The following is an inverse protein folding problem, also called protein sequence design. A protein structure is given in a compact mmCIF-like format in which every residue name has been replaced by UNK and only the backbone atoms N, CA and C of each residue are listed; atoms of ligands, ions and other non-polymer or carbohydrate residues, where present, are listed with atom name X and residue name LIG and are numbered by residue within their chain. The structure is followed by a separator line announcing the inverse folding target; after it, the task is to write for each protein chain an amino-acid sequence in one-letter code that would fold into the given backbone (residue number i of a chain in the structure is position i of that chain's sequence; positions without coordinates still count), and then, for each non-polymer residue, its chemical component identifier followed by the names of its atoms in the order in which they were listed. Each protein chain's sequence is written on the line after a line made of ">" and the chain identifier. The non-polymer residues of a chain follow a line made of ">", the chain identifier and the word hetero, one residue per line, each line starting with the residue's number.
data_IF_042431607225
#
_entry.id   IF_042431607225
#
_cell.length_a   1.000
_cell.length_b   1.000
_cell.length_c   1.000
_cell.angle_alpha   90.00
_cell.angle_beta   90.00
_cell.angle_gamma   90.00
#
_symmetry.space_group_name_H-M   'P 1'
#
loop_
_entity.id
_entity.type
_entity.pdbx_description
1 polymer ?
#
# COMPACT_ATOMS: atom_id res chain seq x y z
N UNK A 1 -26.15 10.57 -9.31
CA UNK A 1 -24.54 10.22 -10.05
C UNK A 1 -23.66 9.31 -9.38
N UNK A 2 -23.25 8.02 -9.18
CA UNK A 2 -22.52 7.39 -8.54
C UNK A 2 -21.23 7.82 -8.26
N UNK A 3 -20.83 8.42 -6.46
CA UNK A 3 -19.20 8.67 -6.58
C UNK A 3 -18.19 7.96 -7.30
N UNK A 4 -17.11 8.90 -8.17
CA UNK A 4 -16.28 7.94 -8.91
C UNK A 4 -15.03 8.80 -7.60
N UNK A 5 -14.05 8.13 -7.31
CA UNK A 5 -13.02 8.18 -6.28
C UNK A 5 -11.69 7.88 -7.38
N UNK A 6 -10.58 9.13 -7.61
CA UNK A 6 -9.39 8.85 -8.39
C UNK A 6 -8.66 8.66 -6.93
N UNK A 7 -8.34 6.99 -6.57
CA UNK A 7 -6.86 7.10 -5.94
C UNK A 7 -5.41 6.80 -6.54
N UNK A 8 -4.70 7.26 -6.02
CA UNK A 8 -3.16 7.14 -6.78
C UNK A 8 -2.16 6.63 -5.21
N UNK A 9 -1.11 5.93 -5.58
CA UNK A 9 -0.48 5.09 -4.63
C UNK A 9 0.77 5.23 -4.96
N UNK A 10 1.48 6.37 -5.75
CA UNK A 10 2.90 6.54 -5.73
C UNK A 10 4.02 6.02 -4.84
N UNK A 11 4.40 4.53 -5.42
CA UNK A 11 5.91 3.91 -4.78
C UNK A 11 7.06 4.57 -5.43
N UNK A 12 7.61 3.94 -5.31
CA UNK A 12 9.47 3.91 -5.29
C UNK A 12 9.77 3.78 -6.73
N UNK A 13 9.00 2.21 -7.17
CA UNK A 13 9.13 1.55 -8.40
C UNK A 13 8.08 1.46 -9.26
N UNK A 14 6.67 1.37 -8.71
CA UNK A 14 5.08 1.54 -9.32
C UNK A 14 4.34 2.68 -9.05
N UNK A 15 3.68 3.38 -9.53
CA UNK A 15 2.53 4.12 -9.35
C UNK A 15 1.34 3.30 -9.47
N UNK A 16 0.18 2.65 -8.60
CA UNK A 16 -0.98 2.35 -8.87
C UNK A 16 -1.58 3.61 -8.79
N UNK A 17 -2.85 3.28 -10.10
CA UNK A 17 -4.05 4.30 -10.26
C UNK A 17 -5.08 3.39 -10.38
N UNK A 18 -6.03 3.75 -9.43
CA UNK A 18 -7.28 3.11 -9.05
C UNK A 18 -8.85 3.94 -9.09
N UNK A 19 -9.81 3.14 -10.14
CA UNK A 19 -10.88 3.94 -9.86
C UNK A 19 -11.57 3.16 -8.89
N UNK A 20 -12.45 4.23 -7.82
CA UNK A 20 -12.97 3.60 -7.12
C UNK A 20 -15.18 4.18 -7.49
N UNK A 21 -15.70 3.46 -7.37
CA UNK A 21 -17.05 3.58 -7.42
C UNK A 21 -17.96 3.60 -6.41
N UNK A 22 -18.86 4.17 -5.80
CA UNK A 22 -19.64 4.15 -5.00
C UNK A 22 -19.00 4.79 -3.34
N UNK A 23 -19.48 5.02 -2.32
CA UNK A 23 -18.69 5.35 -1.25
C UNK A 23 -19.16 4.39 0.28
N UNK A 24 -18.56 4.18 1.02
CA UNK A 24 -18.45 3.84 2.17
C UNK A 24 -18.55 2.48 2.08
N UNK A 25 -19.43 1.42 2.78
CA UNK A 25 -19.23 -0.26 2.73
C UNK A 25 -19.78 -0.67 1.16
N UNK A 26 -20.16 0.38 0.39
CA UNK A 26 -20.57 -0.12 -1.15
C UNK A 26 -19.53 0.46 -2.32
N UNK A 27 -18.17 0.97 -1.63
CA UNK A 27 -17.29 1.06 -2.29
C UNK A 27 -16.63 0.43 -3.12
N UNK A 28 -16.17 -0.02 -4.29
CA UNK A 28 -15.46 -1.03 -4.94
C UNK A 28 -14.67 -0.31 -6.06
N UNK A 29 -13.12 -1.07 -6.28
CA UNK A 29 -12.56 -0.79 -7.48
C UNK A 29 -13.02 -1.69 -8.08
N UNK A 30 -12.86 -0.50 -9.13
CA UNK A 30 -13.60 -0.48 -10.66
C UNK A 30 -12.74 -0.85 -11.91
N UNK A 31 -11.81 -0.47 -11.68
CA UNK A 31 -10.57 -0.31 -12.47
C UNK A 31 -9.19 -0.16 -11.40
N UNK A 32 -8.04 -0.42 -11.89
CA UNK A 32 -6.72 -0.65 -11.71
C UNK A 32 -5.84 -0.11 -12.66
N UNK A 33 -5.06 0.14 -12.73
CA UNK A 33 -3.71 0.55 -13.74
C UNK A 33 -2.01 0.78 -12.80
N UNK A 34 -1.23 0.04 -13.39
CA UNK A 34 0.08 0.20 -12.70
C UNK A 34 0.90 0.54 -13.70
N UNK A 35 1.68 1.20 -13.36
CA UNK A 35 2.48 1.94 -14.43
C UNK A 35 3.76 2.41 -13.45
N UNK A 36 5.27 2.14 -14.02
CA UNK A 36 6.43 2.74 -13.77
C UNK A 36 6.30 4.17 -12.55
N UNK A 37 6.86 4.17 -11.65
CA UNK A 37 7.13 5.75 -11.37
C UNK A 37 8.41 5.54 -11.81
N UNK A 38 8.39 7.37 -12.28
CA UNK A 38 9.85 8.11 -12.46
C UNK A 38 9.79 9.44 -12.02
N UNK A 39 10.97 9.05 -11.22
CA UNK A 39 11.43 10.30 -10.22
C UNK A 39 11.41 11.70 -10.36
N UNK A 40 11.23 11.72 -11.74
CA UNK A 40 11.71 13.04 -12.60
C UNK A 40 10.23 13.72 -13.50
N UNK A 41 9.50 12.99 -13.45
CA UNK A 41 8.08 12.93 -14.19
C UNK A 41 7.63 14.30 -13.53
N UNK A 42 6.98 15.12 -14.81
CA UNK A 42 6.49 16.43 -14.38
C UNK A 42 4.69 16.35 -14.57
N UNK A 43 3.93 17.61 -13.22
CA UNK A 43 2.88 17.25 -13.66
C UNK A 43 1.91 16.78 -14.56
N UNK A 44 2.48 17.76 -16.13
CA UNK A 44 1.77 17.54 -17.23
C UNK A 44 1.92 16.41 -17.76
N UNK A 45 2.90 15.18 -17.66
CA UNK A 45 3.30 14.01 -18.23
C UNK A 45 2.03 13.27 -17.28
N UNK A 46 2.71 13.49 -15.80
CA UNK A 46 1.30 12.57 -15.00
C UNK A 46 -0.22 12.86 -15.28
N UNK A 47 -0.68 13.85 -15.61
CA UNK A 47 -1.92 14.68 -16.16
C UNK A 47 -2.44 13.42 -16.97
N UNK A 48 -1.51 13.69 -18.44
CA UNK A 48 -1.63 12.94 -19.92
C UNK A 48 -1.62 11.55 -19.27
N UNK A 49 -0.69 11.26 -18.87
CA UNK A 49 -0.81 9.88 -18.83
C UNK A 49 -1.92 8.86 -17.53
N UNK A 50 -2.53 9.76 -16.63
CA UNK A 50 -3.62 9.33 -15.65
C UNK A 50 -4.33 10.22 -16.86
N UNK A 51 -5.24 10.61 -17.10
CA UNK A 51 -6.45 10.87 -18.10
C UNK A 51 -6.53 9.90 -18.92
N UNK A 52 -5.45 9.67 -19.70
CA UNK A 52 -5.36 8.58 -20.79
C UNK A 52 -5.46 7.16 -20.24
N UNK A 53 -5.45 6.80 -19.09
CA UNK A 53 -5.97 6.31 -18.63
C UNK A 53 -7.32 6.03 -17.95
N UNK A 54 -7.86 6.33 -17.32
CA UNK A 54 -9.05 6.63 -16.63
C UNK A 54 -10.14 7.34 -17.99
N UNK A 55 -9.70 7.72 -18.95
CA UNK A 55 -10.65 8.25 -20.44
C UNK A 55 -11.70 8.90 -19.70
N UNK A 56 -12.90 8.80 -20.08
CA UNK A 56 -14.65 9.32 -20.04
C UNK A 56 -14.35 9.72 -18.46
N UNK A 57 -14.09 8.75 -17.92
CA UNK A 57 -14.39 8.60 -16.49
C UNK A 57 -13.42 10.01 -15.60
N UNK A 58 -12.70 10.42 -16.17
CA UNK A 58 -12.32 11.41 -16.31
C UNK A 58 -13.46 13.01 -15.52
N UNK A 59 -13.88 12.93 -16.28
CA UNK A 59 -15.42 14.04 -16.25
C UNK A 59 -16.39 13.70 -15.03
N UNK A 60 -16.29 12.41 -14.93
CA UNK A 60 -17.28 11.76 -13.60
C UNK A 60 -16.74 11.97 -12.06
N UNK A 61 -14.91 12.38 -12.18
CA UNK A 61 -14.53 12.74 -10.81
C UNK A 61 -15.13 13.40 -10.17
N UNK A 62 -15.31 12.86 -9.04
CA UNK A 62 -16.14 13.31 -7.59
C UNK A 62 -15.19 13.55 -6.54
N UNK A 63 -13.78 12.97 -6.49
CA UNK A 63 -12.65 13.34 -5.50
C UNK A 63 -11.73 12.73 -6.31
N UNK A 64 -10.61 12.81 -5.11
CA UNK A 64 -9.41 12.60 -5.54
C UNK A 64 -8.61 12.21 -4.22
N UNK A 65 -7.92 11.06 -4.14
CA UNK A 65 -7.01 10.68 -2.93
C UNK A 65 -5.61 10.38 -3.20
N UNK A 66 -4.43 10.73 -2.84
CA UNK A 66 -3.17 10.48 -3.45
C UNK A 66 -2.26 10.26 -2.08
N UNK A 67 -1.24 9.40 -2.22
CA UNK A 67 -0.17 9.22 -1.55
C UNK A 67 1.14 9.19 -2.25
N UNK A 68 2.16 9.78 -1.50
CA UNK A 68 3.49 9.43 -2.11
C UNK A 68 4.54 9.03 -1.32
N UNK A 69 4.96 7.54 -1.55
CA UNK A 69 6.65 7.66 -1.23
C UNK A 69 7.82 8.46 -1.75
N UNK A 70 8.02 8.98 -2.49
CA UNK A 70 8.41 9.83 -3.55
C UNK A 70 8.20 11.19 -3.50
N UNK A 71 9.03 12.07 -2.34
CA UNK A 71 8.51 13.69 -2.20
C UNK A 71 8.29 14.40 -3.49
N UNK A 72 9.21 14.33 -4.53
CA UNK A 72 9.26 14.81 -5.90
C UNK A 72 8.43 14.46 -6.30
N UNK A 73 7.71 13.35 -6.37
CA UNK A 73 6.72 12.85 -7.29
C UNK A 73 5.01 13.29 -6.64
N UNK A 74 5.36 13.43 -5.61
CA UNK A 74 4.27 14.28 -4.78
C UNK A 74 3.97 15.53 -4.80
N UNK A 75 5.06 16.71 -5.15
CA UNK A 75 5.02 17.99 -5.31
C UNK A 75 4.18 17.96 -6.46
N UNK A 76 4.88 17.21 -7.71
CA UNK A 76 3.97 16.56 -9.38
C UNK A 76 2.78 16.29 -9.07
N UNK A 77 2.62 15.47 -8.37
CA UNK A 77 1.25 15.13 -7.94
C UNK A 77 -0.51 16.54 -7.53
N UNK A 78 0.65 17.19 -6.43
CA UNK A 78 -0.25 18.18 -5.98
C UNK A 78 -0.44 19.15 -7.70
N UNK A 79 0.70 19.48 -7.71
CA UNK A 79 0.15 20.96 -9.29
C UNK A 79 -0.82 19.99 -10.39
N UNK A 80 -0.77 18.32 -10.86
CA UNK A 80 -1.38 18.10 -11.55
C UNK A 80 -3.05 18.24 -11.14
N UNK A 81 -2.95 17.77 -9.76
CA UNK A 81 -4.46 18.05 -9.20
C UNK A 81 -5.15 19.31 -9.05
N UNK A 82 -4.09 20.60 -8.90
CA UNK A 82 -4.86 21.51 -8.89
C UNK A 82 -4.49 22.27 -10.39
N UNK A 83 -4.00 21.87 -11.24
CA UNK A 83 -4.05 22.64 -12.90
C UNK A 83 -5.15 21.79 -13.56
N UNK A 84 -5.38 20.68 -13.63
CA UNK A 84 -6.18 19.37 -14.37
C UNK A 84 -7.72 19.48 -13.99
N UNK A 85 -7.37 19.17 -12.57
CA UNK A 85 -8.84 18.74 -11.75
C UNK A 85 -9.09 19.91 -10.68
N UNK A 86 -9.13 21.44 -11.07
CA UNK A 86 -9.12 22.27 -10.00
C UNK A 86 -10.24 22.32 -9.53
N UNK A 87 -11.76 21.69 -10.55
CA UNK A 87 -12.83 21.35 -9.10
C UNK A 87 -13.02 20.37 -8.80
N UNK A 88 -12.54 19.69 -8.99
CA UNK A 88 -12.71 18.20 -8.00
C UNK A 88 -11.67 18.25 -6.85
N UNK A 89 -12.24 17.80 -5.74
CA UNK A 89 -12.07 17.85 -4.35
C UNK A 89 -11.01 17.07 -4.16
N UNK A 90 -9.31 17.07 -3.53
CA UNK A 90 -8.77 16.20 -3.33
C UNK A 90 -8.09 16.34 -2.07
N UNK A 91 -7.09 14.97 -1.51
CA UNK A 91 -6.93 15.09 -0.32
C UNK A 91 -4.98 14.32 -0.58
N UNK A 92 -4.21 14.64 -0.30
CA UNK A 92 -2.92 14.52 -0.42
C UNK A 92 -2.62 13.90 0.62
N UNK A 93 -2.21 12.67 1.09
CA UNK A 93 -1.37 12.17 2.25
C UNK A 93 -0.51 12.58 2.64
N UNK A 94 -0.10 13.69 3.54
CA UNK A 94 0.95 14.50 3.95
C UNK A 94 0.68 14.01 5.49
N UNK A 95 1.94 14.63 6.15
CA UNK A 95 1.69 14.76 8.11
C UNK A 95 0.98 15.92 7.95
N UNK A 96 0.06 16.27 8.81
CA UNK A 96 -1.27 17.14 9.24
C UNK A 96 -2.12 16.24 8.70
N UNK A 97 -2.58 15.77 7.66
CA UNK A 97 -3.40 15.13 7.41
C UNK A 97 -4.65 14.07 8.28
N UNK A 98 -5.94 14.22 8.61
CA UNK A 98 -6.21 13.36 9.55
C UNK A 98 -6.11 12.19 8.51
N UNK A 99 -5.28 10.92 9.09
CA UNK A 99 -5.97 9.83 8.42
C UNK A 99 -6.96 9.02 9.20
N UNK A 100 -7.20 9.24 10.18
CA UNK A 100 -8.16 8.68 11.26
C UNK A 100 -8.33 7.49 11.94
N UNK A 101 -6.48 7.01 12.45
CA UNK A 101 -5.77 6.41 12.57
C UNK A 101 -4.81 6.50 13.61
N UNK A 102 -4.78 6.39 14.99
CA UNK A 102 -3.83 6.99 16.17
C UNK A 102 -2.25 6.31 16.02
N UNK A 103 -1.27 7.28 15.85
CA UNK A 103 0.08 6.47 15.54
C UNK A 103 0.90 6.48 16.90
N UNK A 104 0.63 5.32 17.53
CA UNK A 104 1.74 5.03 18.94
C UNK A 104 3.17 4.72 18.38
N UNK A 105 3.53 5.49 18.08
CA UNK A 105 5.22 5.55 17.52
C UNK A 105 6.02 6.65 18.29
N UNK A 106 7.28 6.51 18.28
CA UNK A 106 8.06 7.29 19.01
C UNK A 106 8.28 8.74 17.81
N UNK A 107 8.37 8.26 16.62
CA UNK A 107 8.18 9.43 15.27
C UNK A 107 7.21 9.40 14.22
N UNK A 108 5.91 10.23 15.20
CA UNK A 108 4.58 9.98 13.54
C UNK A 108 4.82 10.50 12.71
N UNK A 109 6.10 11.16 12.05
CA UNK A 109 6.27 11.82 11.22
C UNK A 109 7.00 10.72 9.84
N UNK A 110 7.60 9.86 10.75
CA UNK A 110 8.20 9.07 9.36
C UNK A 110 7.82 7.86 9.11
N UNK A 111 6.62 8.04 9.68
CA UNK A 111 5.71 6.60 9.31
C UNK A 111 5.05 6.88 7.86
N UNK A 112 5.61 6.44 6.78
CA UNK A 112 5.02 6.14 5.41
C UNK A 112 3.60 5.89 5.49
N UNK A 113 3.17 7.51 4.74
CA UNK A 113 1.50 7.22 4.12
C UNK A 113 0.59 5.74 3.76
N UNK A 114 1.64 5.16 2.83
CA UNK A 114 1.30 3.68 2.56
C UNK A 114 1.01 2.91 3.85
N UNK A 115 1.81 2.70 4.47
CA UNK A 115 1.50 1.99 6.07
C UNK A 115 0.18 2.39 6.69
N UNK A 116 0.56 3.68 7.10
CA UNK A 116 -0.80 3.96 7.22
C UNK A 116 -1.99 3.93 6.98
N UNK A 117 -2.18 4.13 5.69
CA UNK A 117 -3.38 3.87 5.26
C UNK A 117 -3.85 2.13 5.01
N UNK A 118 -2.89 1.32 4.86
CA UNK A 118 -2.53 0.07 4.87
C UNK A 118 -3.09 -0.43 6.15
N UNK A 119 -2.87 0.01 7.01
CA UNK A 119 -3.39 -0.37 8.51
C UNK A 119 -4.81 -0.14 9.26
N UNK A 120 -5.37 1.40 8.72
CA UNK A 120 -6.31 2.01 8.54
C UNK A 120 -7.45 0.94 7.61
N UNK A 121 -7.23 0.98 6.61
CA UNK A 121 -8.15 -0.15 5.68
C UNK A 121 -8.08 -1.55 6.33
N UNK A 122 -7.04 -2.47 6.93
CA UNK A 122 -7.09 -3.60 7.25
C UNK A 122 -8.32 -3.59 8.68
N UNK A 123 -7.71 -2.43 9.68
CA UNK A 123 -8.87 -2.37 10.40
C UNK A 123 -10.33 -1.58 10.22
N UNK A 124 -10.19 -0.78 9.12
CA UNK A 124 -12.14 -1.08 8.71
C UNK A 124 -13.05 -1.88 8.29
N UNK A 125 -12.04 -2.85 7.61
CA UNK A 125 -12.62 -4.26 6.97
C UNK A 125 -12.83 -5.10 7.88
N UNK A 126 -11.62 -5.91 8.97
CA UNK A 126 -11.46 -6.45 9.93
C UNK A 126 -12.38 -5.96 11.71
N UNK A 127 -12.45 -5.39 11.97
CA UNK A 127 -12.72 -4.18 13.15
C UNK A 127 -11.95 -5.02 14.12
N UNK A 128 -10.78 -5.62 14.18
CA UNK A 128 -10.00 -6.01 15.46
C UNK A 128 -8.80 -5.71 14.99
N UNK A 129 -7.97 -6.55 16.09
CA UNK A 129 -6.12 -6.42 15.73
C UNK A 129 -5.59 -6.62 14.44
N UNK A 130 -5.05 -6.12 13.88
CA UNK A 130 -4.17 -6.79 12.31
C UNK A 130 -2.83 -6.85 12.09
N UNK A 131 -2.62 -7.84 11.60
CA UNK A 131 -1.06 -7.60 11.29
C UNK A 131 -1.04 -7.18 9.70
N UNK A 132 -0.42 -6.20 8.89
CA UNK A 132 -0.63 -6.24 7.41
C UNK A 132 0.86 -6.21 7.25
N UNK A 133 1.12 -7.39 5.91
CA UNK A 133 2.35 -7.34 5.11
C UNK A 133 2.30 -6.79 3.63
N UNK A 134 2.82 -5.83 3.81
CA UNK A 134 2.76 -5.39 2.37
C UNK A 134 4.10 -5.69 1.43
N UNK A 135 4.37 -6.60 0.50
CA UNK A 135 5.12 -6.74 -0.14
C UNK A 135 5.35 -5.63 -1.78
N UNK A 136 6.13 -4.60 -1.11
CA UNK A 136 6.46 -3.73 -2.72
C UNK A 136 8.37 -3.73 -2.75
N UNK A 137 8.90 -2.65 -2.68
CA UNK A 137 10.26 -2.60 -3.04
C UNK A 137 10.89 -3.00 -1.46
N UNK A 138 10.35 -2.71 -0.65
CA UNK A 138 10.28 -3.18 0.70
C UNK A 138 9.30 -3.91 1.45
N UNK A 139 9.52 -5.13 2.27
CA UNK A 139 8.38 -5.72 2.75
C UNK A 139 8.11 -5.18 4.38
N UNK A 140 6.64 -4.65 4.50
CA UNK A 140 6.27 -3.96 5.79
C UNK A 140 5.43 -4.73 6.54
N UNK A 141 5.58 -5.10 7.59
CA UNK A 141 5.00 -5.67 8.59
C UNK A 141 4.45 -4.76 9.32
N UNK A 142 3.12 -4.75 9.28
CA UNK A 142 2.88 -3.55 10.12
C UNK A 142 1.17 -4.21 11.26
N UNK A 143 1.38 -3.46 12.41
CA UNK A 143 0.64 -3.76 13.47
C UNK A 143 -0.32 -2.63 13.52
N UNK A 144 -1.79 -2.79 13.47
CA UNK A 144 -3.31 -1.89 13.94
C UNK A 144 -3.68 -3.19 15.06
N UNK A 145 -3.51 -2.25 16.36
CA UNK A 145 -4.01 -2.58 17.80
C UNK A 145 -5.87 -3.14 17.54
N UNK A 146 -6.39 -3.32 18.37
CA UNK A 146 -8.10 -3.75 18.40
C UNK A 146 -8.83 -2.65 18.19
N UNK A 147 -7.95 -1.31 18.79
CA UNK A 147 -8.54 -0.38 19.12
C UNK A 147 -8.97 1.01 17.42
N UNK A 148 -8.05 0.21 16.88
CA UNK A 148 -7.20 1.44 15.77
C UNK A 148 -6.31 1.90 15.81
N UNK A 149 -5.16 1.57 16.26
CA UNK A 149 -4.04 2.30 16.70
C UNK A 149 -2.75 1.81 15.97
N UNK A 150 -2.03 2.36 14.64
CA UNK A 150 -1.23 1.84 14.53
C UNK A 150 0.21 1.98 15.87
N UNK A 151 0.54 0.50 15.58
CA UNK A 151 1.50 0.42 16.88
C UNK A 151 3.27 0.55 16.21
N UNK A 152 3.33 0.68 15.18
CA UNK A 152 4.74 0.45 14.37
C UNK A 152 4.52 -1.03 13.82
N UNK A 153 6.05 -1.27 12.98
CA UNK A 153 6.33 -2.89 12.60
C UNK A 153 7.49 -2.75 12.45
N UNK A 154 7.79 -4.00 11.33
CA UNK A 154 9.00 -4.37 10.99
C UNK A 154 9.19 -3.83 9.47
N UNK A 155 10.66 -3.38 8.63
CA UNK A 155 10.62 -3.18 7.51
C UNK A 155 12.21 -4.42 7.08
N UNK A 156 11.64 -5.41 6.00
CA UNK A 156 12.81 -5.43 5.49
C UNK A 156 12.95 -5.50 3.94
N UNK A 157 14.03 -5.83 3.19
CA UNK A 157 14.31 -5.38 1.95
C UNK A 157 13.24 -6.17 1.17
N UNK A 158 12.90 -5.81 -0.19
CA UNK A 158 11.91 -6.82 -0.90
C UNK A 158 12.39 -7.73 -1.93
N UNK A 159 11.36 -8.40 -2.29
CA UNK A 159 12.43 -9.92 -2.67
C UNK A 159 12.74 -9.64 -4.09
N UNK A 160 12.24 -8.52 -5.21
CA UNK A 160 12.93 -8.36 -6.21
C UNK A 160 14.19 -7.49 -6.29
N UNK A 161 14.20 -6.16 -4.88
CA UNK A 161 15.35 -5.20 -4.45
C UNK A 161 16.54 -6.19 -3.88
N UNK A 162 16.35 -7.24 -3.03
CA UNK A 162 17.46 -8.45 -2.75
C UNK A 162 17.94 -9.02 -3.62
N UNK A 163 17.13 -9.76 -4.97
CA UNK A 163 17.85 -10.39 -5.79
C UNK A 163 18.74 -9.52 -6.84
N UNK A 164 17.91 -8.40 -7.17
CA UNK A 164 18.67 -8.12 -7.86
C UNK A 164 20.08 -6.98 -7.29
N UNK A 165 20.35 -6.57 -6.19
CA UNK A 165 21.22 -6.67 -5.03
C UNK A 165 22.17 -7.59 -4.66
N UNK A 166 22.07 -9.03 -4.97
CA UNK A 166 22.48 -10.23 -4.85
C UNK A 166 23.34 -10.37 -6.62
N UNK A 167 22.51 -10.32 -7.57
CA UNK A 167 23.45 -10.18 -8.73
C UNK A 167 24.04 -8.91 -9.32
N UNK A 168 23.92 -7.94 -8.45
CA UNK A 168 24.95 -7.08 -8.65
C UNK A 168 26.20 -7.05 -8.39
N UNK A 169 26.04 -7.55 -6.98
CA UNK A 169 27.47 -7.61 -6.37
C UNK A 169 28.34 -8.98 -6.42
N UNK A 170 27.63 -9.61 -6.88
CA UNK A 170 28.12 -10.78 -7.45
C UNK A 170 28.80 -11.55 -8.55
N UNK A 171 29.77 -11.89 -8.72
CA UNK A 171 30.11 -12.69 -10.22
C UNK A 171 29.57 -13.62 -11.00
N UNK A 172 29.06 -14.43 -9.82
CA UNK A 172 28.89 -15.79 -10.34
C UNK A 172 27.12 -15.64 -10.31
N UNK A 173 26.38 -14.83 -10.05
CA UNK A 173 24.92 -14.21 -9.95
C UNK A 173 24.37 -13.47 -10.79
N UNK A 174 23.31 -13.96 -11.73
CA UNK A 174 22.87 -12.95 -12.46
C UNK A 174 21.87 -12.63 -12.21
N UNK A 175 20.93 -11.71 -13.10
CA UNK A 175 19.29 -11.35 -12.81
C UNK A 175 18.52 -12.31 -13.35
N UNK A 176 18.19 -13.36 -11.88
CA UNK A 176 16.75 -14.23 -12.60
C UNK A 176 15.83 -13.61 -12.67
N UNK A 177 14.44 -14.49 -13.41
CA UNK A 177 13.02 -13.82 -12.95
C UNK A 177 12.55 -14.57 -12.10
N UNK A 178 11.98 -14.27 -10.62
CA UNK A 178 11.53 -14.02 -10.04
C UNK A 178 10.06 -15.33 -10.45
N UNK A 179 10.72 -15.94 -10.04
CA UNK A 179 8.78 -17.47 -10.09
C UNK A 179 8.96 -18.66 -9.32
N UNK A 180 8.02 -19.50 -8.54
CA UNK A 180 8.51 -20.34 -7.73
C UNK A 180 9.27 -21.49 -8.47
N UNK A 181 10.30 -22.34 -7.70
CA UNK A 181 11.28 -23.04 -8.33
C UNK A 181 10.12 -24.52 -8.35
N UNK A 182 10.53 -25.57 -8.72
CA UNK A 182 9.99 -27.13 -8.65
C UNK A 182 10.21 -27.81 -7.43
N UNK A 183 11.07 -27.18 -6.57
CA UNK A 183 11.71 -27.63 -5.20
C UNK A 183 12.59 -26.42 -4.44
N UNK A 184 12.87 -26.74 -3.16
CA UNK A 184 13.41 -25.87 -2.47
C UNK A 184 14.91 -26.20 -2.38
N UNK A 185 15.35 -27.34 -2.65
CA UNK A 185 16.83 -27.95 -3.28
C UNK A 185 16.68 -27.74 -4.96
N UNK A 186 17.36 -26.59 -5.37
CA UNK A 186 17.46 -25.98 -6.43
C UNK A 186 18.91 -27.13 -7.26
N UNK A 187 18.93 -27.51 -8.51
CA UNK A 187 19.64 -28.62 -9.21
C UNK A 187 20.35 -27.47 -10.20
N UNK A 188 20.25 -26.07 -10.62
CA UNK A 188 21.55 -25.35 -10.65
C UNK A 188 20.70 -23.38 -10.07
N UNK A 189 21.41 -23.06 -10.90
CA UNK A 189 21.92 -21.21 -10.24
C UNK A 189 20.67 -20.70 -10.40
N UNK A 190 19.91 -20.88 -10.76
CA UNK A 190 18.44 -19.87 -11.29
C UNK A 190 17.51 -20.78 -10.27
N UNK A 191 17.22 -22.11 -10.43
CA UNK A 191 16.58 -22.78 -9.37
C UNK A 191 16.85 -22.41 -7.50
N UNK A 192 18.25 -22.56 -7.47
CA UNK A 192 19.04 -22.18 -6.17
C UNK A 192 18.82 -20.52 -5.73
N UNK A 193 18.65 -19.71 -6.57
CA UNK A 193 18.58 -18.21 -6.26
C UNK A 193 16.86 -17.99 -6.41
N UNK A 194 15.87 -18.84 -7.19
CA UNK A 194 14.61 -18.75 -6.90
C UNK A 194 14.15 -19.60 -5.77
N UNK A 195 14.68 -20.54 -5.07
CA UNK A 195 14.47 -21.19 -4.03
C UNK A 195 14.96 -20.38 -2.67
N UNK A 196 15.75 -20.17 -2.46
CA UNK A 196 15.74 -18.72 -2.02
C UNK A 196 14.97 -17.40 -1.66
N UNK A 197 14.63 -16.72 -2.81
CA UNK A 197 13.96 -15.73 -2.76
C UNK A 197 12.05 -16.26 -2.33
N UNK A 198 12.05 -17.29 -3.12
CA UNK A 198 10.41 -17.76 -2.99
C UNK A 198 10.66 -18.10 -1.24
N UNK A 199 11.06 -19.50 -1.27
CA UNK A 199 11.37 -19.54 0.61
C UNK A 199 11.83 -19.21 1.33
N UNK A 200 12.59 -18.17 1.29
CA UNK A 200 13.33 -17.97 2.05
C UNK A 200 12.95 -16.29 2.68
N UNK A 201 12.25 -15.88 1.46
CA UNK A 201 11.32 -14.29 1.97
C UNK A 201 10.09 -14.87 2.83
N UNK A 202 9.08 -15.97 1.96
CA UNK A 202 8.12 -16.86 3.06
C UNK A 202 8.79 -16.83 4.66
N UNK A 203 9.49 -17.58 4.91
CA UNK A 203 10.07 -17.74 5.90
C UNK A 203 10.71 -16.75 6.47
N UNK A 204 10.73 -15.33 6.17
CA UNK A 204 11.79 -14.18 6.80
C UNK A 204 10.12 -13.67 7.27
N UNK A 205 9.02 -13.54 6.53
CA UNK A 205 7.61 -13.24 6.83
C UNK A 205 6.93 -14.37 7.67
N UNK A 206 6.97 -15.54 7.76
CA UNK A 206 6.31 -16.09 8.86
C UNK A 206 7.02 -16.14 10.09
N UNK A 207 8.36 -15.65 10.12
CA UNK A 207 9.11 -15.49 11.62
C UNK A 207 8.97 -14.07 11.81
N UNK A 208 8.77 -12.89 11.05
CA UNK A 208 8.29 -11.79 11.71
C UNK A 208 6.97 -11.80 12.28
N UNK A 209 6.07 -12.23 11.56
CA UNK A 209 5.19 -12.39 12.13
C UNK A 209 4.58 -13.18 13.38
N UNK A 210 4.98 -14.39 13.42
CA UNK A 210 5.36 -15.05 14.44
C UNK A 210 5.79 -14.26 15.65
N UNK A 211 6.82 -13.54 15.55
CA UNK A 211 7.80 -12.34 16.70
C UNK A 211 6.33 -11.57 16.88
N UNK A 212 6.04 -11.09 16.11
CA UNK A 212 5.00 -9.60 16.25
C UNK A 212 3.92 -10.23 17.36
N UNK A 213 3.27 -11.26 16.79
CA UNK A 213 1.88 -11.90 18.04
C UNK A 213 2.17 -12.17 19.22
N UNK A 214 4.18 -12.99 19.62
CA UNK A 214 4.56 -12.71 20.90
C UNK A 214 4.77 -11.61 21.90
N UNK A 215 5.39 -10.69 20.64
CA UNK A 215 6.18 -9.21 21.76
C UNK A 215 4.59 -7.92 21.86
N UNK A 216 3.60 -8.39 21.45
CA UNK A 216 2.71 -7.10 21.46
C UNK A 216 1.66 -7.96 22.22
N UNK A 217 1.37 -7.09 23.45
CA UNK A 217 0.81 -7.60 24.39
C UNK A 217 -0.32 -7.09 23.96
N UNK A 218 -1.76 -7.93 24.72
CA UNK A 218 -2.65 -7.94 23.87
C UNK A 218 -3.53 -8.85 23.20
N UNK A 219 -2.34 -9.34 21.65
CA UNK A 219 -2.44 -10.04 20.42
C UNK A 219 -2.86 -11.52 21.20
N UNK A 220 -2.34 -11.81 22.56
CA UNK A 220 -2.36 -13.32 23.19
C UNK A 220 -3.60 -13.63 23.99
N UNK A 221 -4.16 -12.22 23.94
CA UNK A 221 -5.84 -12.62 24.69
C UNK A 221 -6.70 -13.35 24.35
N UNK A 222 -7.08 -13.61 23.00
CA UNK A 222 -7.96 -14.07 21.83
C UNK A 222 -7.55 -15.02 20.98
N UNK A 223 -6.28 -14.97 20.49
CA UNK A 223 -5.62 -15.02 19.44
C UNK A 223 -6.57 -14.59 18.25
N UNK A 224 -7.33 -13.87 18.01
CA UNK A 224 -8.15 -13.23 16.88
C UNK A 224 -7.51 -12.37 16.24
N UNK A 225 -5.94 -12.75 15.72
CA UNK A 225 -5.39 -11.17 14.90
C UNK A 225 -5.62 -11.40 13.58
N UNK A 226 -6.25 -10.50 12.42
CA UNK A 226 -6.27 -10.82 11.11
C UNK A 226 -5.06 -10.60 10.61
N UNK A 227 -4.25 -11.49 9.92
CA UNK A 227 -2.95 -11.45 9.03
C UNK A 227 -3.41 -11.41 7.34
N UNK A 228 -3.19 -9.85 7.13
CA UNK A 228 -3.45 -9.44 5.55
C UNK A 228 -2.41 -9.02 4.97
N UNK A 229 -2.22 -9.98 3.72
CA UNK A 229 -0.47 -9.52 2.62
C UNK A 229 -1.82 -8.47 1.38
N UNK A 230 -1.28 -7.46 1.29
CA UNK A 230 -0.86 -6.91 -0.23
C UNK A 230 0.38 -6.84 -0.65
N UNK A 231 0.22 -6.02 -2.13
CA UNK A 231 1.04 -5.46 -2.70
C UNK A 231 1.53 -6.20 -4.05
N UNK A 232 2.18 -5.95 -4.85
CA UNK A 232 2.44 -6.91 -6.24
C UNK A 232 3.20 -8.46 -6.19
N UNK A 233 3.97 -8.50 -5.33
CA UNK A 233 4.92 -9.44 -5.13
C UNK A 233 4.32 -10.49 -4.48
N UNK A 234 3.19 -10.09 -3.17
CA UNK A 234 2.30 -11.21 -2.40
C UNK A 234 1.96 -12.33 -3.27
N UNK A 235 1.73 -13.09 -4.95
CA UNK A 235 1.03 -13.78 -5.49
C UNK A 235 2.39 -14.56 -5.42
N UNK A 236 3.22 -14.14 -5.47
CA UNK A 236 4.65 -14.76 -5.79
C UNK A 236 4.41 -16.05 -4.26
N UNK A 237 4.72 -15.23 -2.99
CA UNK A 237 4.93 -15.92 -1.77
C UNK A 237 3.90 -16.54 -1.00
N UNK A 238 2.36 -15.88 -1.38
CA UNK A 238 1.23 -16.44 -0.82
C UNK A 238 0.95 -18.08 -0.52
N UNK A 239 1.20 -18.53 -2.03
CA UNK A 239 1.35 -20.05 -1.84
C UNK A 239 2.30 -20.86 -0.36
N UNK A 240 3.18 -20.21 -0.22
CA UNK A 240 4.14 -20.74 1.21
C UNK A 240 4.25 -19.64 2.03
N UNK A 241 3.20 -19.05 2.47
CA UNK A 241 2.84 -18.01 3.61
C UNK A 241 2.08 -18.92 3.99
N UNK A 242 2.51 -19.37 5.74
CA UNK A 242 1.59 -20.20 6.82
C UNK A 242 0.57 -19.16 7.87
N UNK A 243 0.97 -17.89 7.92
CA UNK A 243 0.63 -16.75 9.09
C UNK A 243 -0.41 -16.26 8.09
N UNK A 244 -0.22 -15.94 6.76
CA UNK A 244 -1.32 -15.37 6.16
C UNK A 244 -2.32 -15.88 5.82
N UNK A 245 -3.79 -15.07 6.54
CA UNK A 245 -4.89 -15.12 6.95
C UNK A 245 -5.99 -14.95 5.39
N UNK A 246 -5.50 -13.89 4.67
CA UNK A 246 -6.40 -13.03 3.53
C UNK A 246 -5.32 -12.28 3.05
N UNK A 247 -5.39 -11.97 1.45
CA UNK A 247 -4.92 -11.07 0.51
C UNK A 247 -5.53 -10.24 0.01
N UNK A 248 -5.08 -8.85 -0.32
CA UNK A 248 -6.12 -7.70 -0.49
C UNK A 248 -5.28 -7.19 -1.82
N UNK A 249 -5.28 -7.14 -3.11
CA UNK A 249 -4.22 -6.14 -3.83
C UNK A 249 -4.60 -4.58 -3.76
N UNK A 250 -6.18 -4.23 -3.10
CA UNK A 250 -6.40 -3.05 -3.35
C UNK A 250 -6.78 -2.61 -1.79
N UNK A 251 -6.05 -3.13 -0.92
CA UNK A 251 -5.82 -2.72 0.26
C UNK A 251 -5.53 -0.95 0.10
N UNK A 252 -4.29 -0.32 -0.52
CA UNK A 252 -3.96 0.82 -0.09
C UNK A 252 -5.14 1.26 -0.57
N UNK A 253 -5.69 1.38 -1.85
CA UNK A 253 -6.71 1.99 -2.43
C UNK A 253 -7.64 2.35 -1.58
N UNK A 254 -8.80 1.07 -1.03
CA UNK A 254 -9.57 1.24 -0.25
C UNK A 254 -8.89 2.31 1.51
N UNK A 255 -7.64 1.74 1.56
CA UNK A 255 -7.18 3.33 2.91
C UNK A 255 -7.43 4.59 2.57
N UNK A 256 -6.60 4.93 1.07
CA UNK A 256 -6.98 6.33 0.13
C UNK A 256 -7.91 6.76 0.40
N UNK A 257 -9.16 5.86 -0.03
CA UNK A 257 -10.65 6.35 0.03
C UNK A 257 -10.89 6.70 1.70
N UNK A 258 -10.73 5.47 2.26
CA UNK A 258 -11.36 5.97 3.84
C UNK A 258 -10.90 7.36 4.34
N UNK A 259 -9.53 7.45 4.11
CA UNK A 259 -9.04 8.80 4.01
C UNK A 259 -9.39 10.05 3.95
N UNK A 260 -9.57 10.20 2.68
CA UNK A 260 -10.49 10.83 1.74
C UNK A 260 -11.85 11.04 2.18
N UNK A 261 -12.92 10.33 2.50
CA UNK A 261 -14.13 10.20 3.10
C UNK A 261 -14.35 10.61 4.26
N UNK A 262 -13.43 10.74 5.41
CA UNK A 262 -13.05 11.22 6.57
C UNK A 262 -12.65 12.73 6.48
N UNK A 263 -12.19 13.35 5.31
CA UNK A 263 -11.87 14.55 5.20
C UNK A 263 -12.70 15.43 4.78
N UNK A 264 -13.71 14.94 3.98
CA UNK A 264 -14.87 15.59 3.23
C UNK A 264 -15.87 16.21 4.01
N UNK A 265 -16.34 14.81 5.13
CA UNK A 265 -17.13 14.96 6.37
C UNK A 265 -16.89 16.03 7.55
N UNK A 266 -15.55 16.16 7.40
CA UNK A 266 -14.56 17.34 8.08
C UNK A 266 -15.21 18.90 7.50
N UNK A 267 -14.93 18.82 6.49
CA UNK A 267 -14.97 20.06 5.54
C UNK A 267 -16.35 19.72 5.58
N UNK A 268 -17.35 19.30 5.29
CA UNK A 268 -18.78 19.85 4.89
C UNK A 268 -19.20 20.39 6.47
N UNK A 269 -18.97 19.69 7.67
CA UNK A 269 -19.10 20.02 9.32
C UNK A 269 -18.52 21.34 9.40
N UNK A 270 -17.58 21.84 9.27
CA UNK A 270 -17.17 23.15 9.06
C UNK A 270 -18.21 24.43 8.34
N UNK A 271 -18.41 23.85 7.02
CA UNK A 271 -19.07 24.75 6.34
C UNK A 271 -20.65 24.82 6.88
N UNK A 272 -20.98 23.96 7.44
CA UNK A 272 -22.62 24.16 8.16
C UNK A 272 -22.13 24.82 9.20
N UNK A 273 -21.39 24.90 10.39
CA UNK A 273 -21.61 25.74 11.32
C UNK A 273 -20.64 27.01 11.24
N UNK A 274 -20.17 27.24 9.87
CA UNK A 274 -20.20 28.80 9.59
C UNK A 274 -21.14 30.04 9.43
N UNK A 275 -22.31 29.00 9.07
CA UNK A 275 -23.89 30.00 8.54
C UNK A 275 -24.27 29.50 9.52
#
# INVERSE_FOLDING_TARGET
>A
VIAVLLAIDVRNTHTVVGLLSGMKEHAKVVQQWRIRTESEVTADELALTIDGLIGEDSERLTGTAALSTVPSVLHEVRIMLDQYWPSVPHVLIEPGVRTGIPLLVDNPKEVGADRIVNCLAAYDRFRKAAIVVDFGSSICVDVVSAKGEFLGGAIAPGVQVSSDAAAARSAALRRVELARPRSVVGKNTVECMQAGAVFGFAGLVDGLVGRIREDVSGFSVDHDVAIVATGHTAPLLLPELHTVDHYDQHLTLQGLRLVFERNLEVQRGRLKTAR
#
